data_IF_794578805157
#
_entry.id   IF_794578805157
#
_cell.length_a   1.000
_cell.length_b   1.000
_cell.length_c   1.000
_cell.angle_alpha   90.00
_cell.angle_beta   90.00
_cell.angle_gamma   90.00
#
_symmetry.space_group_name_H-M   'P 1'
#
loop_
_entity.id
_entity.type
_entity.pdbx_description
1 polymer ?
#
# COMPACT_ATOMS: atom_id res chain seq x y z
N UNK A 1 -6.55 -19.92 5.07
CA UNK A 1 -5.37 -18.80 5.27
C UNK A 1 -5.54 -18.25 6.16
N UNK A 2 -3.85 -18.07 6.60
CA UNK A 2 -3.27 -17.41 7.33
C UNK A 2 -3.63 -16.00 7.46
N UNK A 3 -4.37 -15.15 8.25
CA UNK A 3 -4.13 -13.22 8.05
C UNK A 3 -2.99 -13.28 9.34
N UNK A 4 -2.23 -12.33 8.77
CA UNK A 4 -1.25 -11.36 10.31
C UNK A 4 -2.25 -10.42 10.40
N UNK A 5 -2.20 -10.22 11.42
CA UNK A 5 -2.71 -8.85 12.28
C UNK A 5 -1.97 -8.16 12.98
N UNK A 6 -1.32 -7.15 13.05
CA UNK A 6 -0.44 -5.99 13.55
C UNK A 6 -1.49 -4.90 14.62
N UNK A 7 -1.39 -4.89 15.81
CA UNK A 7 -2.52 -3.09 16.64
C UNK A 7 -1.30 -2.65 16.64
N UNK A 8 -1.60 -1.22 16.57
CA UNK A 8 -0.93 -0.56 17.39
C UNK A 8 -1.65 0.44 18.19
N UNK A 9 -2.01 0.55 19.16
CA UNK A 9 -2.49 1.06 20.62
C UNK A 9 -1.54 1.99 21.55
N UNK A 10 -2.26 3.49 21.40
CA UNK A 10 -1.29 4.47 21.94
C UNK A 10 -2.12 5.07 23.33
N UNK A 11 -1.13 4.77 24.12
CA UNK A 11 -1.05 5.51 25.43
C UNK A 11 -1.85 7.01 25.25
N UNK A 12 -3.41 7.29 25.22
CA UNK A 12 -4.03 8.25 25.62
C UNK A 12 -4.74 8.53 23.48
N UNK A 13 -5.07 9.22 23.55
CA UNK A 13 -5.94 9.42 22.36
C UNK A 13 -5.06 10.84 21.26
N UNK A 14 -4.04 10.32 21.05
CA UNK A 14 -3.78 10.88 19.86
C UNK A 14 -4.66 12.16 18.76
N UNK A 15 -3.87 13.02 18.30
CA UNK A 15 -4.96 14.13 17.31
C UNK A 15 -4.80 12.82 16.16
N UNK A 16 -6.12 13.17 15.63
CA UNK A 16 -6.84 12.49 14.30
C UNK A 16 -5.56 12.41 12.95
N UNK A 17 -5.00 13.04 12.62
CA UNK A 17 -3.98 13.26 11.51
C UNK A 17 -2.44 12.95 12.45
N UNK A 18 -2.01 12.55 13.46
CA UNK A 18 -1.19 11.59 14.22
C UNK A 18 -1.58 10.32 13.53
N UNK A 19 -2.76 9.83 14.28
CA UNK A 19 -3.41 8.33 13.63
C UNK A 19 -2.99 8.53 12.04
N UNK A 20 -3.82 8.77 11.58
CA UNK A 20 -4.11 9.03 9.96
C UNK A 20 -2.45 8.94 9.46
N UNK A 21 -1.83 9.59 9.83
CA UNK A 21 -0.28 9.56 9.60
C UNK A 21 0.38 8.13 9.86
N UNK A 22 0.23 7.80 10.69
CA UNK A 22 1.10 6.98 11.48
C UNK A 22 0.28 5.63 10.43
N UNK A 23 -1.34 5.44 10.07
CA UNK A 23 -1.39 3.82 9.73
C UNK A 23 -1.27 4.28 8.29
N UNK A 24 -0.95 5.73 7.07
CA UNK A 24 -0.57 5.93 6.20
C UNK A 24 0.71 5.17 5.69
N UNK A 25 1.74 5.64 6.52
CA UNK A 25 2.77 5.24 6.56
C UNK A 25 3.10 3.96 6.79
N UNK A 26 2.83 3.15 8.23
CA UNK A 26 2.55 1.90 8.03
C UNK A 26 1.87 1.40 6.83
N UNK A 27 1.02 1.34 6.37
CA UNK A 27 0.84 0.64 4.71
C UNK A 27 1.65 0.67 3.95
N UNK A 28 1.91 1.80 3.62
CA UNK A 28 2.83 2.02 2.68
C UNK A 28 4.17 1.51 3.00
N UNK A 29 4.89 1.59 3.67
CA UNK A 29 5.72 0.62 4.49
C UNK A 29 5.20 -0.82 4.38
N UNK A 30 4.44 -1.45 5.06
CA UNK A 30 3.96 -2.56 4.39
C UNK A 30 4.34 -3.44 3.40
N UNK A 31 3.91 -2.73 2.47
CA UNK A 31 3.68 -2.64 0.66
C UNK A 31 4.69 -2.19 -0.44
N UNK A 32 5.69 -1.81 0.48
CA UNK A 32 7.24 -0.89 0.32
C UNK A 32 6.96 0.02 -1.01
N UNK A 33 6.29 0.80 -0.64
CA UNK A 33 5.12 1.61 -1.57
C UNK A 33 6.46 3.18 -1.47
N UNK A 34 6.42 3.78 -2.31
CA UNK A 34 6.18 5.13 -2.35
C UNK A 34 5.57 5.96 -2.54
N UNK A 35 5.66 7.49 -1.68
CA UNK A 35 4.18 8.48 -1.52
C UNK A 35 3.35 8.84 -3.41
N UNK A 36 5.02 8.36 -4.26
CA UNK A 36 4.22 8.79 -6.08
C UNK A 36 3.44 7.48 -5.96
N UNK A 37 3.48 6.43 -6.05
CA UNK A 37 3.20 5.21 -6.10
C UNK A 37 1.78 5.35 -5.26
N UNK A 38 1.47 5.51 -4.03
CA UNK A 38 0.21 6.20 -2.97
C UNK A 38 -0.75 6.79 -4.32
N UNK A 39 0.38 8.35 -4.36
CA UNK A 39 -0.66 9.20 -5.25
C UNK A 39 -1.34 8.74 -6.46
N UNK A 40 -0.60 7.75 -7.03
CA UNK A 40 -1.12 7.34 -8.19
C UNK A 40 -2.12 6.28 -8.39
N UNK A 41 -2.19 5.62 -7.17
CA UNK A 41 -3.51 4.61 -6.78
C UNK A 41 -4.30 5.00 -6.53
N UNK A 42 -4.07 5.89 -5.24
CA UNK A 42 -5.40 6.52 -4.73
C UNK A 42 -5.72 7.90 -5.04
N UNK A 43 -5.11 8.32 -6.07
CA UNK A 43 -6.13 9.56 -7.06
C UNK A 43 -6.02 10.69 -5.95
N UNK A 44 -4.56 10.73 -5.04
CA UNK A 44 -4.68 11.57 -3.87
C UNK A 44 -3.30 12.54 -4.09
N UNK A 45 -3.21 13.57 -4.70
CA UNK A 45 -1.51 14.08 -5.08
C UNK A 45 -0.63 14.09 -4.10
N UNK A 46 0.29 13.76 -4.60
CA UNK A 46 1.57 13.18 -3.46
C UNK A 46 1.87 14.61 -2.51
N UNK A 47 1.76 15.99 -2.75
CA UNK A 47 1.82 16.94 -1.77
C UNK A 47 0.89 16.88 -0.68
N UNK A 48 -0.21 16.08 -1.08
CA UNK A 48 -1.51 16.36 -0.17
C UNK A 48 -0.82 15.00 0.99
N UNK A 49 -0.31 13.91 0.03
CA UNK A 49 0.06 12.81 1.16
C UNK A 49 1.24 12.98 1.75
N UNK A 50 1.98 13.49 1.13
CA UNK A 50 3.10 14.18 2.10
C UNK A 50 2.75 15.12 3.58
N UNK A 51 1.98 16.38 2.94
CA UNK A 51 1.67 16.91 4.16
C UNK A 51 1.14 15.93 5.52
N UNK A 52 -0.16 15.05 4.50
CA UNK A 52 -0.67 14.02 5.63
C UNK A 52 0.78 12.95 6.69
N UNK A 53 1.50 12.54 6.02
CA UNK A 53 2.67 11.76 6.34
C UNK A 53 3.71 12.68 7.32
N UNK A 54 3.67 13.92 7.96
CA UNK A 54 3.90 14.55 8.46
C UNK A 54 3.49 14.53 10.14
N UNK A 55 2.25 14.32 10.13
CA UNK A 55 1.53 14.35 11.08
C UNK A 55 1.02 15.72 11.82
N UNK A 56 1.58 16.54 11.01
CA UNK A 56 1.03 18.08 11.64
C UNK A 56 0.23 18.48 11.07
N UNK A 57 -1.05 17.53 10.23
CA UNK A 57 -2.03 17.92 10.15
C UNK A 57 -3.14 17.61 11.10
N UNK A 58 -3.82 19.17 11.62
CA UNK A 58 -4.90 18.66 12.98
C UNK A 58 -5.74 17.20 12.75
N UNK A 59 -6.54 17.67 11.48
CA UNK A 59 -7.65 16.82 11.14
C UNK A 59 -7.43 16.87 9.50
N UNK A 60 -7.73 15.21 8.95
CA UNK A 60 -7.60 15.07 7.30
C UNK A 60 -8.77 14.87 7.32
N UNK A 61 -9.18 14.84 5.71
CA UNK A 61 -10.44 15.19 5.59
C UNK A 61 -11.00 13.62 5.20
N UNK A 62 -11.95 13.05 5.25
CA UNK A 62 -12.38 11.79 5.46
C UNK A 62 -12.52 11.36 4.36
N UNK A 63 -12.92 11.98 3.29
CA UNK A 63 -12.91 11.71 1.61
C UNK A 63 -11.70 11.76 1.82
N UNK A 64 -10.33 12.28 1.89
CA UNK A 64 -9.56 11.77 1.48
C UNK A 64 -8.88 10.79 2.35
N UNK A 65 -9.06 10.10 3.72
CA UNK A 65 -8.78 9.29 4.41
C UNK A 65 -9.26 7.80 3.17
N UNK A 66 -10.82 8.10 3.46
CA UNK A 66 -11.01 6.89 2.47
C UNK A 66 -10.88 6.29 1.20
N UNK A 67 -9.86 7.57 0.53
CA UNK A 67 -9.56 7.08 -0.77
C UNK A 67 -8.26 6.35 -0.37
N UNK A 68 -7.03 6.78 0.70
CA UNK A 68 -6.08 6.33 0.73
C UNK A 68 -6.05 4.67 1.21
N UNK A 69 -6.89 4.70 1.88
CA UNK A 69 -7.25 3.08 2.69
C UNK A 69 -8.30 2.35 1.96
N UNK A 70 -8.73 3.09 0.76
CA UNK A 70 -9.70 1.75 -0.40
C UNK A 70 -8.10 1.32 -1.31
N UNK A 71 -7.57 2.37 -1.82
CA UNK A 71 -6.10 1.78 -2.58
C UNK A 71 -5.09 0.92 -1.72
N UNK A 72 -5.27 0.82 -0.44
CA UNK A 72 -4.50 -0.06 0.69
C UNK A 72 -5.13 -1.48 0.65
N UNK A 73 -6.56 -1.45 0.72
CA UNK A 73 -7.54 -2.38 0.29
C UNK A 73 -7.50 -3.38 -0.77
N UNK A 74 -7.59 -2.50 -2.05
CA UNK A 74 -7.09 -3.61 -2.94
C UNK A 74 -5.84 -4.54 -3.05
N UNK A 75 -4.72 -3.75 -2.61
CA UNK A 75 -4.03 -4.85 -2.09
C UNK A 75 -3.73 -5.25 -0.96
N UNK A 76 -4.93 -5.93 -0.08
CA UNK A 76 -4.63 -6.57 0.37
C UNK A 76 -4.58 -6.11 2.12
N UNK A 77 -4.21 -4.93 2.19
CA UNK A 77 -3.62 -4.03 3.48
C UNK A 77 -5.13 -3.75 3.86
N UNK A 78 -5.92 -3.97 4.91
CA UNK A 78 -7.06 -2.90 6.26
C UNK A 78 -6.89 -2.49 6.78
N UNK A 79 -7.37 -1.47 7.19
CA UNK A 79 -7.22 -0.34 8.68
C UNK A 79 -8.22 -0.55 9.10
N UNK A 80 -8.78 -0.70 10.69
CA UNK A 80 -9.55 -0.79 11.35
C UNK A 80 -8.79 0.43 12.62
N UNK A 81 -9.94 1.30 12.66
CA UNK A 81 -9.83 2.43 13.61
C UNK A 81 -10.45 1.54 14.86
N UNK A 82 -9.41 1.91 16.18
CA UNK A 82 -9.51 1.33 17.32
C UNK A 82 -9.77 2.24 18.16
N UNK A 83 -10.17 1.88 19.31
CA UNK A 83 -10.42 3.41 20.72
C UNK A 83 -8.47 3.54 20.91
N UNK A 84 -8.54 4.19 20.60
CA UNK A 84 -7.31 5.58 20.87
C UNK A 84 -5.76 4.86 20.01
N UNK A 85 -6.39 4.03 18.71
CA UNK A 85 -5.09 3.82 17.68
C UNK A 85 -6.15 3.18 16.40
N UNK A 86 -4.95 2.06 15.76
CA UNK A 86 -5.61 1.35 14.76
C UNK A 86 -5.03 0.12 14.56
N UNK A 87 -5.98 -0.69 13.90
CA UNK A 87 -4.94 -2.06 13.62
C UNK A 87 -4.75 -2.24 12.15
N UNK A 88 -3.78 -3.35 11.61
CA UNK A 88 -3.62 -3.25 10.34
C UNK A 88 -4.07 -4.52 10.21
N UNK A 89 -4.58 -5.24 9.38
CA UNK A 89 -4.65 -6.30 8.68
C UNK A 89 -3.92 -7.00 7.37
N UNK A 90 -3.29 -7.58 7.44
CA UNK A 90 -2.07 -8.08 6.34
C UNK A 90 -2.60 -9.48 5.47
N UNK A 91 -3.48 -9.34 4.45
CA UNK A 91 -3.36 -10.86 3.61
C UNK A 91 -2.26 -11.43 3.48
N UNK A 92 -2.08 -12.74 2.85
CA UNK A 92 -0.81 -13.39 2.39
C UNK A 92 -0.43 -12.44 1.03
N UNK A 93 -1.40 -11.95 0.05
CA UNK A 93 -0.88 -11.32 -1.33
C UNK A 93 0.27 -10.26 -1.21
N UNK A 94 -0.76 -9.05 0.22
CA UNK A 94 -0.23 -7.59 0.62
C UNK A 94 1.48 -8.24 0.89
N UNK A 95 1.28 -9.56 1.73
CA UNK A 95 2.81 -9.64 2.46
C UNK A 95 3.83 -10.27 0.87
N UNK A 96 3.09 -10.91 -0.21
CA UNK A 96 4.07 -11.20 -0.91
C UNK A 96 4.52 -9.74 -1.74
N UNK A 97 3.63 -8.46 -1.95
CA UNK A 97 3.92 -7.51 -2.28
C UNK A 97 4.67 -6.98 -1.41
N UNK A 98 4.87 -6.82 -0.39
CA UNK A 98 5.96 -6.24 0.50
C UNK A 98 7.07 -6.52 0.47
N UNK A 99 7.48 -8.01 0.09
CA UNK A 99 8.59 -8.74 -0.15
C UNK A 99 8.96 -8.60 -1.31
N UNK A 100 8.31 -8.54 -2.15
CA UNK A 100 8.98 -8.04 -3.80
C UNK A 100 8.76 -6.40 -3.97
N UNK A 101 8.39 -5.42 -3.55
CA UNK A 101 7.86 -4.45 -3.70
C UNK A 101 6.53 -4.45 -4.84
N UNK A 102 6.35 -2.66 -4.86
CA UNK A 102 5.35 -2.71 -5.86
C UNK A 102 5.95 -2.37 -7.26
N UNK A 103 5.93 -2.83 -8.65
CA UNK A 103 6.55 -2.40 -9.32
C UNK A 103 6.32 -1.24 -10.00
N UNK A 104 6.70 -0.42 -10.21
CA UNK A 104 6.49 1.39 -10.39
C UNK A 104 7.56 2.00 -10.84
N UNK A 105 7.70 1.82 -11.82
CA UNK A 105 8.88 2.70 -12.68
C UNK A 105 9.49 3.68 -12.00
N UNK A 106 10.48 3.96 -11.36
CA UNK A 106 11.82 4.97 -11.03
C UNK A 106 12.49 5.45 -12.20
N UNK A 107 11.74 6.85 -12.43
CA UNK A 107 11.95 7.45 -13.99
C UNK A 107 13.70 7.82 -14.42
N UNK A 108 14.49 7.42 -13.28
CA UNK A 108 15.50 8.11 -13.34
C UNK A 108 16.92 6.78 -13.22
N UNK A 109 17.20 5.90 -12.69
CA UNK A 109 17.87 4.81 -12.62
C UNK A 109 17.10 3.10 -12.74
N UNK A 110 17.51 2.80 -13.94
CA UNK A 110 16.79 1.55 -14.41
C UNK A 110 17.64 0.21 -13.82
N UNK A 111 16.93 -0.17 -12.50
CA UNK A 111 17.55 -1.53 -12.42
C UNK A 111 16.29 -2.46 -11.69
N UNK A 112 15.97 -3.30 -12.51
CA UNK A 112 14.53 -4.35 -11.94
C UNK A 112 15.31 -5.57 -11.63
N UNK A 113 14.80 -5.94 -10.46
CA UNK A 113 15.64 -7.77 -10.57
C UNK A 113 14.25 -8.72 -10.17
N UNK A 114 13.92 -9.97 -11.01
CA UNK A 114 13.62 -10.51 -10.78
C UNK A 114 14.01 -12.04 -10.21
N UNK A 115 13.53 -13.01 -9.46
CA UNK A 115 14.38 -14.04 -9.12
C UNK A 115 14.48 -15.56 -10.30
N UNK A 116 13.76 -14.58 -11.47
CA UNK A 116 14.02 -15.47 -12.42
C UNK A 116 14.65 -14.72 -13.95
N UNK A 117 14.59 -13.52 -13.67
CA UNK A 117 15.75 -12.14 -14.30
C UNK A 117 17.50 -12.34 -14.25
N UNK A 118 17.79 -12.95 -13.74
CA UNK A 118 18.82 -13.28 -12.96
C UNK A 118 19.59 -14.32 -14.07
N UNK A 119 19.29 -15.28 -14.38
CA UNK A 119 19.54 -16.64 -15.58
C UNK A 119 19.00 -16.03 -17.08
N UNK A 120 17.89 -15.37 -17.62
CA UNK A 120 17.66 -15.02 -19.16
C UNK A 120 17.80 -13.72 -19.25
N UNK A 121 17.56 -12.44 -18.88
CA UNK A 121 18.09 -10.92 -19.44
C UNK A 121 17.28 -10.24 -20.42
N UNK A 122 15.92 -10.58 -20.78
CA UNK A 122 15.22 -10.32 -21.40
C UNK A 122 13.83 -9.45 -20.65
N UNK A 123 13.86 -7.84 -21.28
CA UNK A 123 13.31 -6.61 -20.35
C UNK A 123 11.94 -6.39 -21.24
N UNK A 124 11.12 -6.99 -20.50
CA UNK A 124 9.46 -6.98 -21.23
C UNK A 124 9.55 -4.95 -20.58
N UNK A 125 9.03 -4.55 -21.87
CA UNK A 125 8.77 -2.58 -21.00
C UNK A 125 6.94 -2.97 -21.59
N UNK A 126 6.35 -3.09 -20.06
CA UNK A 126 5.20 -3.39 -19.61
C UNK A 126 4.37 -2.08 -19.51
N UNK A 127 3.58 -1.39 -19.81
CA UNK A 127 3.12 -0.07 -19.62
C UNK A 127 2.62 -0.52 -17.91
N UNK A 128 2.59 0.35 -17.35
CA UNK A 128 2.13 0.65 -15.62
C UNK A 128 0.33 0.25 -15.61
N UNK A 129 -0.37 0.82 -16.42
CA UNK A 129 -1.56 0.37 -16.71
C UNK A 129 -1.93 -1.15 -16.55
N UNK A 130 -0.96 -1.71 -17.81
CA UNK A 130 -1.18 -3.50 -18.05
C UNK A 130 -0.61 -4.23 -16.75
N UNK A 131 0.27 -3.75 -16.22
CA UNK A 131 0.84 -4.49 -14.90
C UNK A 131 0.00 -4.59 -13.77
N UNK A 132 -0.69 -3.16 -13.36
CA UNK A 132 -1.92 -3.42 -12.61
C UNK A 132 -3.22 -3.99 -12.75
N UNK A 133 -3.77 -4.36 -14.24
CA UNK A 133 -4.80 -4.99 -15.00
C UNK A 133 -4.04 -6.55 -14.69
N UNK A 134 -3.22 -6.75 -14.39
CA UNK A 134 -2.32 -8.40 -14.52
C UNK A 134 -2.01 -8.76 -12.80
N UNK A 135 -2.05 -7.62 -12.44
CA UNK A 135 -2.27 -7.81 -10.69
C UNK A 135 -3.64 -8.62 -10.25
N UNK A 136 -4.57 -6.98 -10.59
CA UNK A 136 -6.12 -7.53 -10.71
C UNK A 136 -6.24 -8.72 -10.91
N UNK A 137 -6.22 -9.01 -12.31
CA UNK A 137 -6.74 -10.10 -13.20
C UNK A 137 -6.12 -11.33 -12.25
N UNK A 138 -4.82 -11.66 -11.76
CA UNK A 138 -4.04 -12.29 -11.27
C UNK A 138 -4.70 -12.77 -9.70
N UNK A 139 -5.62 -11.87 -9.54
CA UNK A 139 -6.03 -11.57 -7.58
C UNK A 139 -7.38 -12.57 -8.02
N UNK A 140 -8.00 -11.99 -8.67
CA UNK A 140 -9.66 -12.70 -9.03
C UNK A 140 -8.84 -14.25 -9.45
N UNK A 141 -8.62 -14.38 -10.14
CA UNK A 141 -7.89 -15.91 -10.66
C UNK A 141 -7.68 -16.78 -8.94
N UNK A 142 -6.52 -16.18 -8.65
CA UNK A 142 -6.32 -17.02 -6.99
C UNK A 142 -7.59 -16.83 -6.23
N UNK A 143 -8.51 -16.14 -6.21
CA UNK A 143 -9.28 -15.77 -5.31
C UNK A 143 -10.71 -17.53 -5.61
N UNK A 144 -10.52 -17.38 -7.39
CA UNK A 144 -11.58 -19.07 -7.63
C UNK A 144 -10.91 -20.25 -7.21
N UNK A 145 -9.04 -20.50 -7.08
CA UNK A 145 -8.62 -21.60 -6.92
C UNK A 145 -8.89 -21.90 -5.41
N UNK A 146 -8.85 -21.13 -4.53
CA UNK A 146 -8.69 -20.86 -3.20
C UNK A 146 -10.46 -21.60 -2.53
N UNK A 147 -11.62 -21.27 -3.55
CA UNK A 147 -12.72 -21.98 -3.32
C UNK A 147 -13.01 -23.62 -3.77
#
# INVERSE_FOLDING_TARGET
MSQGSFVLEFQGVPAHGVLVCLAVRGCRNILGMSQADLAWLSGVSKPTIARIETGKTDSVRTDTVDKLLAAFRVLGVGVQWVEGGFSIQVNEQAAQIGFFGIVGKREDDATVFSHEDIETGEVVEESAQAALDRLIAMNRELSKRAT
#
